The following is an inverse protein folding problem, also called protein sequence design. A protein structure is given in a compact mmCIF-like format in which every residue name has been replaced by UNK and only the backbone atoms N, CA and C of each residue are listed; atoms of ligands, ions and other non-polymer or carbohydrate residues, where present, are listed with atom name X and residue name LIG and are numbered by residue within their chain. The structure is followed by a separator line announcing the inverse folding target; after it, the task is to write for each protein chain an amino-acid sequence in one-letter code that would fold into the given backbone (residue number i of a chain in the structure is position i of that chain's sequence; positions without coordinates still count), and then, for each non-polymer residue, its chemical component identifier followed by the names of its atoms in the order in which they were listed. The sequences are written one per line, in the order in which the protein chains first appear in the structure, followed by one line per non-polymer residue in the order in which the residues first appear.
data_IF_843392535431
#
_entry.id   IF_843392535431
#
_cell.length_a   1.000
_cell.length_b   1.000
_cell.length_c   1.000
_cell.angle_alpha   90.00
_cell.angle_beta   90.00
_cell.angle_gamma   90.00
#
_symmetry.space_group_name_H-M   'P 1'
#
loop_
_entity.id
_entity.type
_entity.pdbx_description
1 polymer ?
#
# COMPACT_ATOMS: atom_id res chain seq x y z
N UNK A 1 28.37 50.15 -51.24
CA UNK A 1 27.96 49.66 -49.57
C UNK A 1 26.73 50.55 -49.28
N UNK A 2 26.20 51.39 -49.79
CA UNK A 2 24.92 51.82 -49.30
C UNK A 2 23.69 50.78 -49.39
N UNK A 3 23.44 50.49 -50.81
CA UNK A 3 22.12 49.34 -51.30
C UNK A 3 21.95 48.42 -50.34
N UNK A 4 23.42 47.63 -50.00
CA UNK A 4 23.40 46.64 -48.84
C UNK A 4 22.57 46.88 -47.57
N UNK A 5 23.19 48.21 -46.93
CA UNK A 5 23.10 48.10 -45.72
C UNK A 5 21.47 49.21 -45.41
N UNK A 6 20.96 49.46 -46.78
CA UNK A 6 19.50 49.92 -46.78
C UNK A 6 18.68 48.38 -46.90
N UNK A 7 18.83 47.73 -47.61
CA UNK A 7 18.92 45.89 -48.07
C UNK A 7 18.57 45.26 -46.47
N UNK A 8 19.85 45.29 -45.85
CA UNK A 8 19.93 45.02 -44.33
C UNK A 8 18.80 45.83 -43.16
N UNK A 9 18.92 46.89 -43.66
CA UNK A 9 17.77 47.66 -42.87
C UNK A 9 16.25 47.42 -42.79
N UNK A 10 15.89 47.08 -44.29
CA UNK A 10 14.42 46.93 -44.52
C UNK A 10 14.13 45.57 -44.21
N UNK A 11 14.90 44.47 -44.50
CA UNK A 11 15.25 42.96 -43.86
C UNK A 11 14.98 42.91 -42.33
N UNK A 12 15.74 43.74 -41.41
CA UNK A 12 16.07 44.50 -39.96
C UNK A 12 14.46 44.62 -39.62
N UNK A 13 13.77 45.01 -40.22
CA UNK A 13 12.18 46.13 -39.69
C UNK A 13 11.13 44.97 -40.16
N UNK A 14 11.72 44.32 -41.31
CA UNK A 14 10.50 43.67 -41.30
C UNK A 14 10.68 41.98 -40.40
N UNK A 15 11.52 41.62 -40.39
CA UNK A 15 11.77 40.46 -39.23
C UNK A 15 11.05 41.27 -38.13
N UNK A 16 11.84 42.24 -37.59
CA UNK A 16 10.71 42.91 -36.43
C UNK A 16 9.26 43.11 -36.16
N UNK A 17 9.03 43.66 -37.48
CA UNK A 17 7.41 43.60 -37.83
C UNK A 17 6.75 42.32 -37.65
N UNK A 18 7.27 41.37 -38.47
CA UNK A 18 6.71 40.28 -38.41
C UNK A 18 6.80 38.89 -36.96
N UNK A 19 7.96 39.43 -36.58
CA UNK A 19 8.18 38.85 -34.87
C UNK A 19 7.00 39.79 -33.95
N UNK A 20 6.60 41.23 -33.83
CA UNK A 20 5.64 41.56 -32.92
C UNK A 20 4.27 41.33 -33.51
N UNK A 21 3.54 40.63 -34.62
CA UNK A 21 2.53 40.43 -34.94
C UNK A 21 2.27 38.94 -34.85
N UNK A 22 3.42 38.08 -35.13
CA UNK A 22 3.59 36.69 -34.89
C UNK A 22 3.36 36.40 -33.50
N UNK A 23 4.38 36.76 -32.74
CA UNK A 23 4.44 36.14 -31.27
C UNK A 23 3.02 36.66 -30.09
N UNK A 24 2.38 37.74 -30.23
CA UNK A 24 1.26 38.13 -29.68
C UNK A 24 0.24 36.56 -30.04
N UNK A 25 0.02 36.31 -31.41
CA UNK A 25 -0.91 35.73 -31.98
C UNK A 25 -0.94 33.72 -31.78
N UNK A 26 0.78 33.71 -31.37
CA UNK A 26 1.29 32.59 -31.03
C UNK A 26 0.94 32.20 -29.73
N UNK A 27 0.79 33.00 -28.88
CA UNK A 27 0.66 33.26 -27.55
C UNK A 27 -0.46 33.26 -27.47
N UNK A 28 -1.43 33.68 -28.00
CA UNK A 28 -2.79 33.43 -28.10
C UNK A 28 -3.47 32.33 -28.25
N UNK A 29 -2.64 31.25 -29.30
CA UNK A 29 -3.11 30.15 -29.74
C UNK A 29 -2.49 28.58 -29.39
N UNK A 30 -1.18 29.14 -29.12
CA UNK A 30 -0.16 27.81 -29.45
C UNK A 30 0.72 27.81 -27.50
N UNK A 31 0.68 28.97 -27.59
CA UNK A 31 1.22 29.08 -25.69
C UNK A 31 0.22 29.40 -25.11
N UNK A 32 -0.84 28.90 -25.07
CA UNK A 32 -2.03 29.34 -24.48
C UNK A 32 -2.07 28.26 -23.07
N UNK A 33 -3.06 29.46 -21.84
CA UNK A 33 -3.11 28.32 -20.73
C UNK A 33 -3.75 26.91 -20.96
N UNK A 34 -5.06 27.32 -21.99
CA UNK A 34 -5.62 26.16 -22.78
C UNK A 34 -4.53 25.03 -23.28
N UNK A 35 -3.86 25.54 -24.04
CA UNK A 35 -2.67 24.33 -24.54
C UNK A 35 -2.05 23.80 -23.44
N UNK A 36 -1.60 24.63 -22.32
CA UNK A 36 -1.34 23.87 -21.75
C UNK A 36 -1.49 22.75 -20.29
N UNK A 37 -2.75 23.03 -20.23
CA UNK A 37 -3.89 21.66 -19.98
C UNK A 37 -4.00 20.79 -20.61
N UNK A 38 -4.13 20.81 -22.17
CA UNK A 38 -4.45 20.34 -23.01
C UNK A 38 -3.33 19.17 -22.98
N UNK A 39 -1.96 19.44 -22.94
CA UNK A 39 -0.95 19.09 -22.99
C UNK A 39 -0.65 17.82 -22.25
N UNK A 40 -1.24 18.90 -20.79
CA UNK A 40 -1.33 17.94 -19.01
C UNK A 40 -1.73 16.72 -19.51
N UNK A 41 -3.13 16.61 -19.76
CA UNK A 41 -4.18 15.58 -19.77
C UNK A 41 -3.79 14.46 -20.87
N UNK A 42 -2.86 15.39 -22.05
CA UNK A 42 -2.31 14.12 -23.05
C UNK A 42 -0.72 13.48 -22.53
N UNK A 43 -0.55 14.06 -21.47
CA UNK A 43 0.95 13.53 -21.00
C UNK A 43 0.15 12.72 -20.20
N UNK A 44 -1.08 12.37 -19.22
CA UNK A 44 -1.61 11.72 -17.94
C UNK A 44 -2.44 10.30 -19.21
N UNK A 45 -2.96 10.94 -20.14
CA UNK A 45 -3.16 9.78 -20.96
C UNK A 45 -2.12 9.04 -21.98
N UNK A 46 -1.08 9.40 -22.25
CA UNK A 46 -0.12 8.76 -22.65
C UNK A 46 0.89 8.00 -21.93
N UNK A 47 0.86 8.17 -20.83
CA UNK A 47 1.64 7.53 -19.61
C UNK A 47 3.20 8.19 -19.07
N UNK A 48 2.94 9.68 -19.63
CA UNK A 48 4.70 10.46 -19.68
C UNK A 48 4.02 11.11 -18.28
N UNK A 49 4.35 10.19 -17.35
CA UNK A 49 4.18 10.92 -16.23
C UNK A 49 5.53 12.58 -15.43
N UNK A 50 6.36 12.00 -16.31
CA UNK A 50 7.77 13.05 -16.43
C UNK A 50 7.21 14.48 -16.81
N UNK A 51 6.55 14.36 -18.53
CA UNK A 51 6.20 15.52 -19.20
C UNK A 51 5.43 16.19 -18.21
N UNK A 52 4.37 15.16 -17.85
CA UNK A 52 3.40 15.83 -16.68
C UNK A 52 3.19 16.65 -15.73
N UNK A 53 4.38 16.10 -15.01
CA UNK A 53 5.09 16.43 -13.53
C UNK A 53 5.92 17.99 -14.51
N UNK A 54 6.51 18.01 -15.64
CA UNK A 54 7.30 19.09 -15.96
C UNK A 54 6.27 20.60 -16.54
N UNK A 55 4.79 20.26 -16.50
CA UNK A 55 3.66 21.31 -16.47
C UNK A 55 3.36 21.23 -14.87
N UNK A 56 3.50 21.38 -14.42
CA UNK A 56 3.33 21.51 -12.76
C UNK A 56 3.79 22.77 -12.25
N UNK A 57 3.52 23.28 -11.51
CA UNK A 57 4.37 24.38 -10.45
C UNK A 57 3.62 24.21 -9.21
N UNK A 58 3.97 23.02 -8.91
CA UNK A 58 4.07 22.82 -7.36
C UNK A 58 5.18 23.10 -6.73
N UNK A 59 4.67 22.76 -4.87
CA UNK A 59 5.89 22.92 -3.74
C UNK A 59 6.78 21.91 -3.94
N UNK A 60 7.98 22.10 -3.50
CA UNK A 60 9.70 21.49 -3.69
C UNK A 60 9.14 20.03 -2.28
N UNK A 61 9.18 19.13 -3.10
CA UNK A 61 9.21 17.60 -2.50
C UNK A 61 10.39 17.44 -1.74
N UNK A 62 10.41 17.14 -0.38
CA UNK A 62 11.74 16.92 0.33
C UNK A 62 12.46 15.61 0.39
N UNK A 63 13.47 15.38 0.03
CA UNK A 63 13.79 14.25 0.06
C UNK A 63 13.36 13.07 0.90
N UNK A 64 12.83 13.30 1.72
CA UNK A 64 12.21 12.52 2.68
C UNK A 64 10.66 11.38 2.21
N UNK A 65 10.20 12.40 1.23
CA UNK A 65 8.97 11.83 0.78
C UNK A 65 8.75 11.12 -0.18
N UNK A 66 8.26 10.13 -0.39
CA UNK A 66 7.89 8.72 -1.11
C UNK A 66 7.68 9.30 -2.19
N UNK A 67 8.70 9.68 -3.63
CA UNK A 67 8.24 10.24 -4.95
C UNK A 67 7.91 8.84 -5.76
N UNK A 68 8.28 7.73 -5.50
CA UNK A 68 7.99 6.07 -6.40
C UNK A 68 6.62 6.49 -6.97
N UNK A 69 5.49 6.85 -6.28
CA UNK A 69 3.78 7.21 -7.18
C UNK A 69 4.36 8.42 -7.82
N UNK A 70 5.04 8.95 -7.90
CA UNK A 70 5.22 9.95 -9.62
C UNK A 70 6.03 9.81 -10.66
N UNK A 71 5.70 8.54 -11.20
CA UNK A 71 6.50 7.34 -12.02
C UNK A 71 5.25 7.23 -13.71
N UNK A 72 5.70 6.97 -14.62
CA UNK A 72 5.30 6.44 -15.80
C UNK A 72 5.06 5.19 -15.79
N UNK A 73 5.35 4.26 -14.86
CA UNK A 73 4.82 3.32 -14.20
C UNK A 73 3.11 3.22 -13.64
N UNK A 74 3.68 3.98 -12.53
CA UNK A 74 2.37 4.16 -11.89
C UNK A 74 0.91 4.75 -12.76
N UNK A 75 1.16 5.84 -13.49
CA UNK A 75 0.51 5.99 -14.57
C UNK A 75 0.01 5.20 -15.31
N UNK A 76 1.43 4.16 -16.13
CA UNK A 76 0.46 3.49 -17.06
C UNK A 76 -0.13 2.10 -16.20
N UNK A 77 0.04 1.77 -14.87
CA UNK A 77 -1.26 0.80 -14.17
C UNK A 77 -2.15 1.38 -13.09
N UNK A 78 -2.05 2.63 -13.94
CA UNK A 78 -3.84 3.17 -13.84
C UNK A 78 -4.76 2.77 -13.92
N UNK A 79 -5.81 2.45 -13.01
CA UNK A 79 -7.19 1.84 -13.36
C UNK A 79 -8.25 2.99 -13.81
N UNK A 80 -7.80 3.87 -14.08
CA UNK A 80 -8.33 5.22 -14.90
C UNK A 80 -7.76 6.50 -15.17
N UNK A 81 -7.53 6.91 -16.36
CA UNK A 81 -6.84 7.94 -16.99
C UNK A 81 -7.81 9.00 -17.47
N UNK A 82 -7.90 10.26 -17.31
CA UNK A 82 -9.07 11.12 -18.11
C UNK A 82 -8.54 11.11 -19.48
N UNK A 83 -9.70 10.90 -20.10
CA UNK A 83 -10.25 10.63 -21.36
C UNK A 83 -11.68 11.64 -21.92
N UNK A 84 -11.46 12.02 -23.36
CA UNK A 84 -12.28 13.17 -23.70
C UNK A 84 -12.62 14.63 -23.01
N UNK A 85 -11.41 14.91 -23.14
CA UNK A 85 -10.90 15.94 -22.21
C UNK A 85 -11.31 17.24 -23.30
N UNK A 86 -12.12 18.22 -22.93
CA UNK A 86 -12.74 19.44 -23.12
C UNK A 86 -12.59 20.41 -22.47
N UNK A 87 -11.94 21.28 -23.00
CA UNK A 87 -11.82 23.11 -22.53
C UNK A 87 -13.16 23.43 -22.72
N UNK A 88 -13.41 23.77 -21.43
CA UNK A 88 -14.56 24.85 -21.64
C UNK A 88 -14.42 25.71 -21.30
N UNK A 89 -13.88 26.57 -20.71
CA UNK A 89 -13.74 28.28 -20.61
C UNK A 89 -12.00 28.27 -19.75
N UNK A 90 -11.81 30.09 -20.40
CA UNK A 90 -10.69 30.07 -20.22
C UNK A 90 -10.35 31.31 -20.14
N UNK A 91 -10.19 31.67 -18.72
CA UNK A 91 -10.20 33.26 -17.79
C UNK A 91 -8.88 33.48 -17.33
N UNK A 92 -8.08 34.74 -18.33
CA UNK A 92 -7.03 35.32 -18.12
C UNK A 92 -6.60 36.85 -17.11
N UNK A 93 -5.97 36.41 -15.82
CA UNK A 93 -5.55 37.50 -15.38
C UNK A 93 -4.27 38.11 -15.55
N UNK A 94 -3.78 39.14 -15.95
CA UNK A 94 -2.30 39.08 -16.10
C UNK A 94 -1.53 37.49 -16.16
N UNK A 95 -0.59 37.38 -15.21
CA UNK A 95 0.29 36.31 -14.87
C UNK A 95 -0.41 35.17 -14.64
N UNK A 96 -1.66 35.03 -14.81
CA UNK A 96 -2.12 33.72 -13.92
C UNK A 96 -3.60 33.19 -14.65
N UNK A 97 -3.99 31.91 -14.48
CA UNK A 97 -5.85 31.90 -15.95
C UNK A 97 -6.21 30.80 -14.84
N UNK A 98 -7.19 30.79 -15.17
CA UNK A 98 -8.39 30.15 -14.84
C UNK A 98 -8.83 29.13 -16.01
N UNK A 99 -8.81 27.86 -16.02
CA UNK A 99 -9.33 26.92 -16.95
C UNK A 99 -10.04 25.73 -16.43
N UNK A 100 -11.31 26.05 -17.13
CA UNK A 100 -12.21 24.52 -16.96
C UNK A 100 -11.83 23.61 -17.67
N UNK A 101 -12.08 22.93 -16.74
CA UNK A 101 -12.14 21.17 -18.03
C UNK A 101 -12.69 20.26 -17.66
N UNK A 102 -13.60 20.05 -18.87
CA UNK A 102 -14.67 18.67 -18.82
C UNK A 102 -14.10 17.34 -19.38
N UNK A 103 -14.19 16.48 -18.43
CA UNK A 103 -13.36 14.91 -19.18
C UNK A 103 -14.68 13.71 -18.26
N UNK A 104 -13.70 12.43 -18.80
CA UNK A 104 -14.60 11.19 -18.23
C UNK A 104 -13.27 11.16 -17.67
N UNK A 105 -13.42 10.33 -15.82
CA UNK A 105 -12.29 9.80 -15.34
C UNK A 105 -12.58 8.26 -14.82
N UNK A 106 -12.83 7.14 -15.48
CA UNK A 106 -13.49 5.99 -15.38
C UNK A 106 -14.91 6.34 -15.51
N UNK A 107 -15.91 5.67 -15.15
CA UNK A 107 -17.39 5.91 -15.53
C UNK A 107 -18.39 7.23 -15.49
N UNK A 108 -17.70 8.40 -14.82
CA UNK A 108 -17.97 9.49 -14.26
C UNK A 108 -17.37 10.53 -14.95
N UNK A 109 -18.14 11.84 -15.28
CA UNK A 109 -17.76 12.42 -16.21
C UNK A 109 -17.56 14.07 -15.02
N UNK A 110 -16.78 14.28 -14.83
CA UNK A 110 -15.61 15.51 -14.33
C UNK A 110 -16.18 16.87 -14.64
N UNK A 111 -15.78 18.12 -14.31
CA UNK A 111 -15.52 18.87 -14.43
C UNK A 111 -14.53 19.93 -13.14
N UNK A 112 -13.32 20.62 -13.65
CA UNK A 112 -12.13 20.63 -12.52
C UNK A 112 -11.53 22.02 -13.04
N UNK A 113 -11.67 22.83 -12.20
CA UNK A 113 -11.16 24.58 -12.47
C UNK A 113 -9.66 24.32 -11.99
N UNK A 114 -8.73 24.79 -13.18
CA UNK A 114 -7.70 24.55 -12.62
C UNK A 114 -7.05 26.12 -12.81
N UNK A 115 -6.38 26.38 -11.92
CA UNK A 115 -5.43 27.64 -12.10
C UNK A 115 -3.90 27.43 -12.54
N UNK A 116 -3.72 28.32 -13.37
CA UNK A 116 -2.04 28.30 -13.79
C UNK A 116 -1.12 29.26 -13.97
N UNK A 117 -0.25 29.10 -13.72
CA UNK A 117 0.60 30.51 -13.09
C UNK A 117 1.62 30.67 -14.92
N UNK A 118 1.61 31.95 -15.12
CA UNK A 118 2.64 32.37 -15.95
C UNK A 118 4.22 32.15 -15.51
N UNK A 119 5.21 31.11 -16.01
CA UNK A 119 6.81 31.70 -15.92
C UNK A 119 7.48 31.91 -16.58
N UNK A 120 8.14 31.80 -16.41
CA UNK A 120 9.53 32.90 -17.55
C UNK A 120 9.47 32.42 -18.63
N UNK A 121 8.86 33.33 -20.04
CA UNK A 121 9.30 33.14 -21.17
C UNK A 121 9.89 32.41 -21.48
N UNK A 122 10.08 31.54 -22.71
CA UNK A 122 10.63 30.36 -24.05
C UNK A 122 11.33 31.57 -24.80
N UNK A 123 12.54 31.10 -24.62
CA UNK A 123 13.57 32.31 -25.83
C UNK A 123 12.82 33.50 -25.42
N UNK A 124 12.13 34.24 -23.92
CA UNK A 124 12.36 35.59 -23.91
C UNK A 124 10.42 36.13 -24.79
N UNK A 125 10.07 35.09 -25.70
CA UNK A 125 8.94 35.78 -26.21
C UNK A 125 7.45 34.89 -26.35
N UNK A 126 7.98 33.57 -26.20
CA UNK A 126 6.99 32.56 -25.70
C UNK A 126 6.37 32.32 -24.56
N UNK A 127 5.41 32.78 -23.92
CA UNK A 127 4.49 32.26 -22.76
C UNK A 127 5.04 31.03 -22.22
N UNK A 128 5.00 30.55 -20.71
CA UNK A 128 5.15 29.73 -20.58
C UNK A 128 3.91 29.22 -19.07
N UNK A 129 3.02 28.27 -19.11
CA UNK A 129 1.79 28.36 -18.31
C UNK A 129 2.00 26.80 -17.83
N UNK A 130 1.89 26.70 -16.33
CA UNK A 130 2.07 25.69 -15.54
C UNK A 130 0.60 25.81 -14.47
N UNK A 131 0.06 24.24 -14.70
CA UNK A 131 -0.63 24.13 -13.55
C UNK A 131 -0.36 24.48 -11.86
N UNK A 132 -0.52 25.53 -11.41
CA UNK A 132 -0.36 25.76 -10.05
C UNK A 132 -1.38 25.23 -8.78
N UNK A 133 -0.74 24.84 -8.09
CA UNK A 133 -1.13 24.54 -6.50
C UNK A 133 -0.72 24.27 -5.16
N UNK A 134 -0.68 24.87 -4.08
CA UNK A 134 0.14 25.32 -2.69
C UNK A 134 0.18 23.71 -2.34
N UNK A 135 -0.36 23.07 -2.32
CA UNK A 135 -0.15 21.73 -1.80
C UNK A 135 -0.51 20.12 -2.77
N UNK A 136 0.57 19.45 -2.45
CA UNK A 136 0.10 18.10 -3.24
C UNK A 136 -0.80 17.65 -3.34
N UNK A 137 -1.76 16.96 -4.22
CA UNK A 137 -2.57 15.90 -3.88
C UNK A 137 -2.22 14.35 -3.22
N UNK A 138 -2.10 13.90 -2.23
CA UNK A 138 -1.96 13.16 -1.77
C UNK A 138 -2.43 11.70 -1.37
N UNK A 139 -2.37 10.41 -1.39
CA UNK A 139 -2.16 9.44 -0.29
C UNK A 139 -2.05 9.19 0.95
N UNK A 140 -2.73 9.05 1.64
CA UNK A 140 -2.44 8.99 3.18
C UNK A 140 -3.07 7.47 3.82
N UNK A 141 -1.98 6.69 3.48
CA UNK A 141 -2.04 5.04 3.81
C UNK A 141 -1.88 4.49 5.07
N UNK A 142 -2.62 4.32 5.61
CA UNK A 142 -3.04 3.32 6.72
C UNK A 142 -2.88 1.67 6.33
N UNK A 143 -1.63 1.41 7.38
CA UNK A 143 -1.13 -0.04 6.46
C UNK A 143 -1.26 -0.54 7.56
N UNK A 144 -1.61 -1.79 8.34
CA UNK A 144 -0.75 -2.54 9.43
C UNK A 144 -0.09 -4.11 8.71
N UNK A 145 1.06 -4.92 9.00
CA UNK A 145 1.91 -5.37 8.57
C UNK A 145 2.00 -5.38 7.45
N UNK A 146 2.62 -4.22 6.96
CA UNK A 146 3.74 -4.50 5.37
C UNK A 146 4.26 -2.85 5.57
N UNK A 147 5.54 -3.37 5.53
CA UNK A 147 6.76 -1.79 5.12
C UNK A 147 6.24 -1.63 3.69
N UNK A 148 5.72 -1.43 2.86
CA UNK A 148 5.59 -0.93 1.43
C UNK A 148 3.87 -1.18 1.13
N UNK A 149 3.17 -0.19 -0.02
CA UNK A 149 1.96 -0.56 -0.01
C UNK A 149 2.33 -0.55 -1.72
N UNK A 150 1.61 -1.66 -2.70
CA UNK A 150 1.57 -1.51 -4.24
C UNK A 150 0.27 -0.41 -4.72
N UNK A 151 1.26 0.42 -5.32
CA UNK A 151 0.07 1.53 -6.00
C UNK A 151 0.65 1.61 -7.38
N UNK A 152 -0.51 1.04 -8.18
CA UNK A 152 -0.68 0.94 -9.57
C UNK A 152 0.03 0.07 -10.15
N UNK A 153 0.87 -1.01 -9.28
CA UNK A 153 2.15 -1.81 -9.97
C UNK A 153 3.18 -1.36 -9.37
N UNK A 154 3.64 -0.63 -8.47
CA UNK A 154 4.98 0.17 -7.98
C UNK A 154 4.75 -0.05 -6.23
N UNK A 155 5.57 -0.44 -6.08
CA UNK A 155 6.23 -0.51 -4.43
C UNK A 155 6.21 0.94 -4.08
N UNK A 156 5.46 1.20 -2.96
CA UNK A 156 5.78 2.78 -2.34
C UNK A 156 5.86 2.12 -0.27
N UNK A 157 7.23 2.71 0.12
CA UNK A 157 6.92 2.89 1.42
C UNK A 157 6.07 3.25 1.97
N UNK A 158 5.42 2.62 3.07
CA UNK A 158 4.18 3.26 4.08
C UNK A 158 4.52 3.32 5.11
N UNK A 159 4.09 3.87 5.73
CA UNK A 159 4.36 4.84 7.02
C UNK A 159 5.39 6.30 7.14
N UNK A 160 6.35 6.23 5.87
CA UNK A 160 7.00 7.54 6.38
C UNK A 160 6.08 8.68 6.03
N UNK A 161 4.95 9.42 5.51
CA UNK A 161 3.81 10.39 5.67
C UNK A 161 3.41 10.07 4.42
N UNK A 162 2.06 10.98 3.78
CA UNK A 162 1.50 11.14 2.91
C UNK A 162 2.26 10.45 1.55
N UNK A 163 1.93 9.95 0.25
CA UNK A 163 2.45 9.75 -0.74
C UNK A 163 1.45 10.98 -1.90
N UNK A 164 2.63 11.96 -2.09
CA UNK A 164 2.42 13.12 -3.18
C UNK A 164 2.18 12.08 -4.56
N UNK A 165 0.82 12.38 -5.29
CA UNK A 165 0.58 11.53 -6.72
C UNK A 165 0.03 12.65 -7.75
N UNK A 166 0.17 12.01 -8.88
CA UNK A 166 -0.55 12.69 -9.92
C UNK A 166 -2.29 13.03 -9.94
N UNK A 167 -2.68 14.02 -11.16
CA UNK A 167 -4.13 14.24 -10.93
C UNK A 167 -4.74 14.97 -12.46
N UNK A 168 -5.62 14.73 -12.44
CA UNK A 168 -6.89 13.50 -12.20
C UNK A 168 -6.46 12.39 -12.30
N UNK A 169 -6.21 10.99 -11.74
CA UNK A 169 -6.26 9.39 -12.39
C UNK A 169 -6.71 8.77 -10.91
N UNK A 170 -6.85 7.64 -11.52
CA UNK A 170 -7.43 6.32 -10.15
C UNK A 170 -6.14 5.44 -10.06
N UNK A 171 -6.07 5.25 -8.98
CA UNK A 171 -5.06 4.49 -8.48
C UNK A 171 -5.77 3.38 -7.94
N UNK A 172 -4.95 2.10 -7.95
CA UNK A 172 -5.29 1.02 -7.54
C UNK A 172 -4.12 0.52 -5.91
N UNK A 173 -4.76 0.72 -5.03
CA UNK A 173 -4.05 0.71 -3.95
C UNK A 173 -4.09 -0.94 -2.83
N UNK A 174 -3.19 -1.55 -2.36
CA UNK A 174 -3.42 -3.02 -1.74
C UNK A 174 -1.70 -3.44 -1.51
N UNK A 175 -1.67 -4.10 -0.67
CA UNK A 175 -0.29 -4.77 -0.84
C UNK A 175 -0.53 -6.74 -0.86
N UNK A 176 0.89 -6.93 -1.00
CA UNK A 176 1.10 -8.57 -1.36
C UNK A 176 2.65 -9.06 -0.85
N UNK A 177 2.53 -8.92 0.69
CA UNK A 177 3.41 -9.52 1.30
C UNK A 177 3.83 -11.18 2.10
N UNK A 178 4.48 -12.06 1.53
CA UNK A 178 4.78 -13.46 1.99
C UNK A 178 3.48 -13.76 2.57
N UNK A 179 3.71 -13.27 4.31
CA UNK A 179 2.72 -13.84 5.10
C UNK A 179 1.18 -12.67 5.04
N UNK A 180 1.01 -11.82 4.66
CA UNK A 180 0.01 -10.97 4.65
C UNK A 180 0.01 -10.43 3.49
N UNK A 181 -1.66 -10.10 2.54
CA UNK A 181 -2.24 -9.59 1.97
C UNK A 181 -3.39 -8.72 2.46
N UNK A 182 -3.54 -7.46 1.04
CA UNK A 182 -4.85 -7.12 1.48
C UNK A 182 -5.61 -6.97 0.10
N UNK A 183 -6.89 -6.66 0.39
CA UNK A 183 -7.59 -6.23 -1.04
C UNK A 183 -7.23 -5.08 -1.86
N UNK A 184 -7.68 -5.18 -2.77
CA UNK A 184 -7.11 -3.81 -3.09
C UNK A 184 -8.12 -3.18 -3.33
N UNK A 185 -8.47 -1.34 -3.34
CA UNK A 185 -8.96 -0.51 -2.96
C UNK A 185 -8.20 0.56 -4.10
N UNK A 186 -9.53 0.52 -4.61
CA UNK A 186 -9.75 1.54 -5.84
C UNK A 186 -9.69 3.02 -5.30
N UNK A 187 -9.19 4.34 -5.59
CA UNK A 187 -9.42 5.32 -5.36
C UNK A 187 -9.16 6.74 -6.68
N UNK A 188 -9.83 7.36 -6.51
CA UNK A 188 -10.06 8.55 -8.35
C UNK A 188 -9.81 10.30 -7.22
N UNK A 189 -8.29 10.35 -7.69
CA UNK A 189 -7.59 11.67 -7.40
C UNK A 189 -8.16 12.75 -8.75
N UNK A 190 -9.04 13.35 -8.08
CA UNK A 190 -9.56 14.81 -8.98
C UNK A 190 -8.78 16.08 -8.77
N UNK A 191 -9.09 16.50 -7.96
CA UNK A 191 -8.05 17.50 -7.03
C UNK A 191 -6.92 17.77 -7.19
N UNK A 192 -6.21 19.12 -7.06
CA UNK A 192 -5.10 19.35 -7.26
C UNK A 192 -4.79 19.64 -5.32
N UNK A 193 -5.34 19.21 -4.64
CA UNK A 193 -5.47 19.44 -3.27
C UNK A 193 -5.89 18.29 -2.55
N UNK A 194 -6.16 17.26 -3.13
CA UNK A 194 -6.64 15.97 -2.43
C UNK A 194 -5.99 15.40 -1.64
N UNK A 195 -6.52 14.85 -0.48
CA UNK A 195 -6.12 14.01 0.78
C UNK A 195 -7.00 13.18 0.84
N UNK A 196 -6.51 11.77 0.43
CA UNK A 196 -7.10 10.65 0.38
C UNK A 196 -6.59 9.27 1.44
N UNK A 197 -7.20 9.72 2.50
CA UNK A 197 -7.12 7.92 3.44
C UNK A 197 -7.46 7.18 2.93
N UNK A 198 -6.67 5.54 2.88
CA UNK A 198 -6.49 4.50 2.69
C UNK A 198 -6.16 4.04 3.82
N UNK A 199 -6.94 2.79 4.14
CA UNK A 199 -6.82 1.75 5.18
C UNK A 199 -6.59 0.31 4.41
N UNK A 200 -5.62 -0.10 4.63
CA UNK A 200 -5.92 -1.68 4.41
C UNK A 200 -6.00 -2.39 5.49
N UNK A 201 -6.61 -3.52 4.85
CA UNK A 201 -7.06 -4.17 5.60
C UNK A 201 -6.07 -5.53 5.93
N UNK A 202 -5.13 -6.36 6.77
CA UNK A 202 -4.28 -7.92 6.73
C UNK A 202 -5.12 -9.03 6.43
N UNK A 203 -4.97 -9.45 5.67
CA UNK A 203 -5.37 -11.23 5.40
C UNK A 203 -4.21 -11.96 5.14
N UNK A 204 -4.67 -13.12 6.47
CA UNK A 204 -3.50 -14.03 6.35
C UNK A 204 -3.30 -15.02 4.62
N UNK A 205 -2.08 -14.67 4.58
CA UNK A 205 -1.48 -16.13 3.50
C UNK A 205 -1.63 -17.62 3.65
N UNK A 206 -1.64 -18.35 2.27
CA UNK A 206 -1.10 -19.45 3.09
C UNK A 206 0.37 -19.81 3.35
N UNK A 207 1.09 -18.94 3.03
CA UNK A 207 2.70 -19.18 3.72
C UNK A 207 2.05 -19.22 5.19
N UNK A 208 1.81 -17.64 5.60
CA UNK A 208 2.04 -17.55 6.71
C UNK A 208 0.99 -18.59 7.84
N UNK A 209 -0.23 -19.12 7.22
CA UNK A 209 -0.94 -20.72 7.78
C UNK A 209 -0.15 -21.94 7.65
N UNK A 210 1.04 -22.08 7.05
CA UNK A 210 2.28 -22.82 6.55
C UNK A 210 2.82 -22.80 8.14
N UNK A 211 3.54 -21.73 8.00
CA UNK A 211 4.78 -21.47 8.57
C UNK A 211 4.31 -20.92 9.98
N UNK A 212 3.10 -20.40 10.43
CA UNK A 212 2.81 -21.05 11.66
C UNK A 212 2.34 -22.42 12.15
N UNK A 213 1.65 -23.22 11.26
CA UNK A 213 1.43 -24.55 11.47
C UNK A 213 2.69 -25.17 11.55
N UNK A 214 4.00 -25.09 10.82
CA UNK A 214 5.29 -25.55 11.52
C UNK A 214 5.53 -25.40 13.06
N UNK A 215 5.60 -23.86 12.92
CA UNK A 215 6.09 -23.68 14.33
C UNK A 215 4.93 -24.07 15.36
N UNK A 216 4.18 -24.76 15.54
CA UNK A 216 3.20 -25.55 16.46
C UNK A 216 3.37 -26.59 16.48
N UNK A 217 3.99 -27.58 15.26
CA UNK A 217 4.06 -29.03 14.98
C UNK A 217 5.50 -28.86 15.60
N UNK A 218 6.13 -28.19 15.93
CA UNK A 218 7.69 -28.39 16.14
C UNK A 218 8.02 -28.07 17.90
N UNK A 219 6.70 -27.10 18.42
CA UNK A 219 6.40 -27.04 19.69
C UNK A 219 5.98 -28.27 20.25
N UNK A 220 4.67 -29.11 19.73
CA UNK A 220 4.30 -30.22 20.22
C UNK A 220 4.94 -31.19 20.34
N UNK A 221 5.74 -31.48 19.11
CA UNK A 221 6.93 -32.27 18.90
C UNK A 221 7.96 -32.05 20.32
N UNK A 222 8.24 -31.00 20.99
CA UNK A 222 8.64 -30.91 21.75
C UNK A 222 8.20 -31.18 22.97
N UNK A 223 6.93 -30.72 23.36
CA UNK A 223 5.95 -30.95 24.78
C UNK A 223 6.23 -32.70 24.52
N UNK A 224 5.75 -33.69 23.53
CA UNK A 224 5.37 -34.87 23.76
C UNK A 224 7.16 -35.20 23.97
N UNK A 225 8.33 -35.01 23.81
CA UNK A 225 9.54 -35.87 24.23
C UNK A 225 9.31 -35.91 26.01
N UNK A 226 8.93 -34.96 26.71
CA UNK A 226 8.51 -34.73 28.13
C UNK A 226 8.27 -36.17 28.53
N UNK A 227 9.22 -36.38 29.77
CA UNK A 227 9.11 -37.70 30.52
C UNK A 227 8.14 -37.11 31.66
N UNK A 228 7.59 -36.09 31.94
CA UNK A 228 6.71 -35.75 32.98
C UNK A 228 5.03 -35.62 33.13
N UNK A 229 4.75 -35.90 34.06
CA UNK A 229 3.48 -35.74 33.88
C UNK A 229 2.48 -33.92 33.48
N UNK A 230 3.65 -33.29 33.79
CA UNK A 230 3.43 -31.74 33.65
C UNK A 230 4.48 -30.99 33.03
N UNK A 231 4.81 -31.12 31.35
CA UNK A 231 5.61 -31.28 30.47
C UNK A 231 5.64 -29.15 30.66
N UNK A 232 6.63 -28.73 30.90
CA UNK A 232 6.66 -27.69 31.35
C UNK A 232 6.67 -26.38 29.21
N UNK A 233 5.87 -25.92 29.55
CA UNK A 233 5.70 -24.95 28.23
C UNK A 233 4.36 -25.25 27.14
N UNK A 234 3.97 -26.75 27.58
CA UNK A 234 2.91 -27.29 26.80
C UNK A 234 1.38 -26.89 27.58
N UNK A 235 0.14 -26.83 26.74
CA UNK A 235 -1.09 -26.65 27.05
C UNK A 235 -1.80 -27.96 27.14
N UNK A 236 -0.98 -29.05 27.76
CA UNK A 236 -1.61 -30.31 27.70
C UNK A 236 -0.50 -30.69 29.28
N UNK A 237 -1.60 -31.02 29.87
CA UNK A 237 -0.62 -32.36 31.13
C UNK A 237 -2.17 -33.40 32.11
N UNK A 238 -1.17 -34.24 33.03
CA UNK A 238 -2.41 -34.87 32.97
C UNK A 238 -2.05 -35.15 34.99
N UNK A 239 -3.17 -34.65 35.41
CA UNK A 239 -2.98 -35.25 37.32
C UNK A 239 -3.31 -36.42 37.64
N UNK A 240 -2.75 -36.64 38.39
CA UNK A 240 -3.59 -38.17 39.21
C UNK A 240 -2.66 -38.10 40.96
N UNK A 241 -3.47 -38.23 41.72
CA UNK A 241 -3.38 -39.03 42.97
C UNK A 241 -2.35 -39.85 43.32
N UNK A 242 -1.94 -40.98 41.91
CA UNK A 242 -1.26 -42.33 42.41
C UNK A 242 0.03 -41.65 42.42
N UNK A 243 0.92 -42.58 42.65
CA UNK A 243 2.37 -42.77 42.53
C UNK A 243 3.15 -42.86 41.01
N UNK A 244 3.41 -42.16 40.21
CA UNK A 244 4.09 -42.63 39.07
C UNK A 244 5.59 -43.31 39.34
N UNK A 245 5.61 -44.64 38.42
CA UNK A 245 6.88 -45.26 38.57
C UNK A 245 7.77 -45.11 37.28
N UNK A 246 8.70 -44.44 37.38
CA UNK A 246 9.90 -44.21 36.47
C UNK A 246 9.30 -43.33 35.58
N UNK A 247 8.95 -43.39 33.82
CA UNK A 247 9.20 -41.98 33.75
C UNK A 247 7.83 -42.12 32.42
N UNK A 248 6.96 -40.90 32.05
CA UNK A 248 5.57 -41.05 31.13
C UNK A 248 6.70 -40.99 29.69
N UNK A 249 5.55 -41.57 29.03
CA UNK A 249 5.44 -41.04 27.43
C UNK A 249 4.28 -40.47 26.94
N UNK A 250 4.63 -39.07 25.98
CA UNK A 250 3.28 -39.08 25.58
C UNK A 250 3.73 -39.02 23.76
N UNK A 251 2.50 -38.69 23.40
CA UNK A 251 2.48 -39.03 22.08
C UNK A 251 1.19 -38.05 21.57
N UNK A 252 0.77 -37.67 20.50
CA UNK A 252 -0.41 -36.95 19.84
C UNK A 252 -1.54 -38.41 19.13
N UNK A 253 -2.36 -37.86 19.44
CA UNK A 253 -3.51 -38.22 18.77
C UNK A 253 -4.27 -37.83 17.78
N UNK A 254 -4.75 -37.00 18.11
CA UNK A 254 -5.17 -35.75 17.23
C UNK A 254 -4.75 -34.52 17.18
N UNK A 255 -3.64 -34.03 16.35
CA UNK A 255 -3.31 -32.75 16.08
C UNK A 255 -4.50 -31.64 15.76
N UNK A 256 -4.10 -30.48 16.46
CA UNK A 256 -4.83 -29.32 16.32
C UNK A 256 -5.20 -28.56 14.69
N UNK A 257 -6.31 -28.52 14.26
CA UNK A 257 -6.39 -28.08 13.30
C UNK A 257 -6.24 -26.35 13.32
N UNK A 258 -4.74 -25.87 11.79
CA UNK A 258 -4.68 -24.56 12.08
C UNK A 258 -4.94 -23.63 11.24
N UNK A 259 -6.19 -22.78 11.49
CA UNK A 259 -6.76 -21.56 11.21
C UNK A 259 -6.60 -20.16 11.83
N UNK A 260 -6.45 -19.28 10.91
CA UNK A 260 -5.94 -17.70 11.37
C UNK A 260 -7.50 -17.23 11.17
N UNK A 261 -7.20 -16.38 12.37
CA UNK A 261 -8.18 -14.95 12.34
C UNK A 261 -7.62 -13.96 12.69
N UNK A 262 -7.91 -12.37 11.29
CA UNK A 262 -7.67 -11.72 12.06
C UNK A 262 -8.65 -10.71 12.51
N UNK A 263 -7.95 -9.89 13.47
CA UNK A 263 -9.10 -8.61 14.54
C UNK A 263 -8.72 -7.80 14.57
N UNK A 264 -8.96 -6.72 13.92
CA UNK A 264 -8.01 -5.57 13.61
C UNK A 264 -6.78 -5.79 12.94
N UNK A 265 -5.69 -5.55 13.92
CA UNK A 265 -4.33 -5.85 13.51
C UNK A 265 -3.79 -6.68 14.51
N UNK A 266 -4.44 -7.41 15.20
CA UNK A 266 -3.64 -8.78 15.78
C UNK A 266 -4.28 -10.03 14.89
N UNK A 267 -3.19 -10.90 15.24
CA UNK A 267 -3.77 -12.18 14.51
C UNK A 267 -3.49 -13.18 15.19
N UNK A 268 -4.40 -14.31 15.00
CA UNK A 268 -4.65 -15.41 16.17
C UNK A 268 -5.07 -16.53 15.59
N UNK A 269 -4.60 -17.85 16.00
CA UNK A 269 -5.31 -19.05 15.99
C UNK A 269 -6.31 -19.00 16.36
N UNK A 270 -7.38 -19.28 15.50
CA UNK A 270 -9.00 -19.63 16.28
C UNK A 270 -8.50 -21.24 16.79
N UNK A 271 -8.92 -20.97 18.44
CA UNK A 271 -9.02 -22.09 19.38
C UNK A 271 -9.55 -23.69 18.61
N UNK A 272 -8.63 -24.18 18.74
CA UNK A 272 -8.51 -25.75 17.99
C UNK A 272 -8.02 -26.76 18.78
N UNK A 273 -9.20 -27.60 19.01
CA UNK A 273 -9.11 -28.75 19.94
C UNK A 273 -8.08 -29.68 19.19
N UNK A 274 -7.35 -30.84 20.55
CA UNK A 274 -6.48 -31.67 20.18
C UNK A 274 -6.62 -32.71 21.31
N UNK A 275 -6.26 -33.93 20.92
CA UNK A 275 -5.91 -35.24 22.29
C UNK A 275 -3.84 -35.52 21.84
N UNK A 276 -3.28 -35.17 23.30
CA UNK A 276 -2.52 -35.98 23.55
C UNK A 276 -2.84 -37.61 24.49
N UNK A 277 -2.09 -38.49 24.17
CA UNK A 277 -2.03 -39.38 24.99
C UNK A 277 -0.80 -39.70 26.21
N UNK A 278 -1.08 -39.87 27.30
CA UNK A 278 0.03 -40.26 28.10
C UNK A 278 -0.11 -41.53 28.67
N UNK A 279 1.14 -41.98 28.51
CA UNK A 279 1.28 -43.46 29.48
C UNK A 279 2.61 -44.00 30.19
N UNK A 280 2.38 -44.59 31.11
CA UNK A 280 3.18 -45.43 32.39
C UNK A 280 2.44 -46.20 33.15
N UNK A 281 3.60 -46.33 33.85
CA UNK A 281 3.41 -47.25 34.59
C UNK A 281 3.10 -46.12 36.34
N UNK A 282 1.78 -46.74 37.07
CA UNK A 282 1.70 -46.09 38.19
C UNK A 282 1.54 -47.35 39.35
N UNK A 283 1.81 -46.54 40.71
CA UNK A 283 1.10 -47.20 42.13
C UNK A 283 -0.03 -46.19 43.01
N UNK A 284 -0.91 -47.93 42.99
CA UNK A 284 -2.04 -47.14 43.21
C UNK A 284 -1.92 -46.58 45.01
N UNK A 285 -2.14 -45.42 44.99
CA UNK A 285 -2.35 -44.45 46.59
C UNK A 285 -2.36 -45.46 47.97
N UNK A 286 -3.71 -46.46 47.79
CA UNK A 286 -4.56 -47.01 48.23
C UNK A 286 -4.16 -48.26 48.49
N UNK A 287 -3.95 -49.51 47.22
CA UNK A 287 -3.67 -50.69 47.22
C UNK A 287 -2.33 -51.06 47.09
N UNK A 288 -1.62 -49.93 46.71
CA UNK A 288 0.00 -50.59 46.51
C UNK A 288 0.36 -50.98 45.83
N UNK A 289 -0.77 -51.42 44.67
CA UNK A 289 -0.01 -52.35 43.52
C UNK A 289 -0.03 -51.35 42.31
N UNK A 290 0.75 -52.08 41.48
CA UNK A 290 1.48 -51.48 40.35
C UNK A 290 0.27 -51.61 38.90
N UNK A 291 -0.02 -50.84 38.30
CA UNK A 291 -0.55 -50.78 36.71
C UNK A 291 -0.01 -49.94 35.86
N UNK A 292 -0.31 -50.86 34.95
CA UNK A 292 -0.32 -49.71 33.25
C UNK A 292 -1.10 -48.79 33.11
N UNK A 293 -1.09 -47.58 32.57
CA UNK A 293 -2.44 -47.00 32.68
C UNK A 293 -1.90 -46.07 31.10
N UNK A 294 -2.80 -45.75 29.92
CA UNK A 294 -3.33 -45.07 28.93
C UNK A 294 -4.37 -43.75 28.62
N UNK A 295 -4.03 -43.00 29.56
CA UNK A 295 -4.87 -41.87 29.20
C UNK A 295 -4.93 -40.76 28.48
N UNK A 296 -6.00 -40.65 27.78
CA UNK A 296 -6.43 -39.86 26.46
C UNK A 296 -6.23 -37.81 27.03
N UNK A 297 -5.64 -37.08 26.69
CA UNK A 297 -5.35 -35.60 27.28
C UNK A 297 -5.82 -34.95 26.38
N UNK A 298 -7.29 -34.47 26.48
CA UNK A 298 -8.19 -33.72 25.39
C UNK A 298 -7.69 -31.81 25.75
N UNK A 299 -7.44 -31.50 24.96
CA UNK A 299 -7.06 -29.90 24.98
C UNK A 299 -7.43 -28.90 23.95
N UNK A 300 -7.20 -27.49 24.25
CA UNK A 300 -7.63 -26.71 23.23
C UNK A 300 -6.27 -25.95 23.07
N UNK A 301 -5.87 -25.68 22.22
CA UNK A 301 -4.32 -24.74 21.41
C UNK A 301 -5.06 -23.80 20.98
N UNK A 302 -4.73 -22.82 21.45
CA UNK A 302 -4.92 -21.47 21.37
C UNK A 302 -3.60 -20.80 21.06
N UNK A 303 -3.37 -19.65 20.51
CA UNK A 303 -1.95 -18.74 19.92
C UNK A 303 -1.77 -17.58 19.54
N UNK A 304 -1.26 -16.67 20.11
CA UNK A 304 -0.94 -15.09 19.23
C UNK A 304 -0.18 -15.57 18.32
N UNK A 305 -0.60 -14.58 17.00
CA UNK A 305 0.76 -14.47 16.03
C UNK A 305 0.89 -13.14 15.59
N UNK A 306 2.30 -13.31 15.48
CA UNK A 306 2.87 -11.98 15.43
C UNK A 306 4.09 -11.55 13.99
N UNK A 307 3.83 -11.14 12.73
CA UNK A 307 4.40 -10.87 11.93
C UNK A 307 4.97 -9.62 11.85
N UNK A 308 6.11 -9.40 11.53
CA UNK A 308 7.22 -8.17 11.84
C UNK A 308 7.76 -8.26 10.63
N UNK A 309 7.70 -8.13 9.05
CA UNK A 309 8.36 -8.00 8.10
C UNK A 309 8.35 -9.46 7.86
N UNK A 310 9.33 -10.27 7.25
CA UNK A 310 9.56 -11.61 7.08
C UNK A 310 9.56 -12.16 8.42
N UNK A 311 9.34 -11.67 9.42
CA UNK A 311 9.88 -12.95 10.57
C UNK A 311 8.14 -12.94 11.15
N UNK A 312 8.28 -14.52 11.69
CA UNK A 312 6.70 -14.52 11.93
C UNK A 312 6.98 -15.12 13.44
N UNK A 313 6.38 -15.17 14.69
CA UNK A 313 5.90 -15.75 15.84
C UNK A 313 5.29 -16.27 16.36
N UNK A 314 4.82 -17.41 17.01
CA UNK A 314 3.57 -18.20 17.62
C UNK A 314 3.89 -18.30 18.54
N UNK A 315 2.80 -17.65 19.54
CA UNK A 315 3.11 -17.62 21.10
C UNK A 315 1.58 -18.67 21.75
N UNK A 316 2.05 -19.40 21.78
CA UNK A 316 1.15 -20.07 22.46
C UNK A 316 0.59 -19.90 23.68
N UNK A 317 -1.16 -19.57 23.83
CA UNK A 317 -1.40 -19.20 25.38
C UNK A 317 -0.86 -20.47 26.34
N UNK A 318 -0.14 -20.66 27.04
CA UNK A 318 0.24 -21.57 27.82
C UNK A 318 -0.44 -20.35 29.51
N UNK A 319 -1.45 -21.30 29.39
CA UNK A 319 -1.98 -21.08 30.62
C UNK A 319 -2.96 -20.27 30.75
N UNK A 320 -4.29 -21.13 29.93
CA UNK A 320 -5.91 -20.26 30.75
C UNK A 320 -6.77 -21.62 30.44
N UNK A 321 -7.61 -22.30 31.96
CA UNK A 321 -8.25 -22.89 31.87
C UNK A 321 -8.13 -24.73 31.72
N UNK A 322 -6.88 -25.90 33.16
CA UNK A 322 -7.36 -26.70 33.62
C UNK A 322 -7.94 -26.57 34.60
N UNK A 323 -9.13 -26.69 34.03
CA UNK A 323 -10.29 -26.57 34.38
C UNK A 323 -11.93 -27.20 34.28
N UNK A 324 -12.19 -27.76 35.41
CA UNK A 324 -13.48 -28.83 35.65
C UNK A 324 -13.73 -30.07 34.94
#
# INVERSE_FOLDING_TARGET
MVGRARALLIAGLLIIALTAGAVPLLNLTVYSPARAVDAYFAALADGDAAAALGMLSAPPLSERTPQNALTDKVLAGAPAVPEHVQITNTERDGDTARVRVRYNLGSATRTTDLTLQQGPATWGLFERWAIAFDEWPQLSLQISGSGTADVNGVDVPAGDGPVPVLFPMGYNIGFNAEYLTSEVKQVMVTGSSDDMGVALQPTPTPALTAEVKRQIEEHLAGCVRATTLMPTGCTFGYETENEIIGEVSWRMLEDPQVSLRSTGSQLSLVRSPAVAEVSGTYRDSVTGFEFDFREKVPFTLGAEVIVTGDEVRVETNSGAELGG
#
